data_IF_171479502054
#
_entry.id   IF_171479502054
#
_cell.length_a   1.000
_cell.length_b   1.000
_cell.length_c   1.000
_cell.angle_alpha   90.00
_cell.angle_beta   90.00
_cell.angle_gamma   90.00
#
_symmetry.space_group_name_H-M   'P 1'
#
loop_
_entity.id
_entity.type
_entity.pdbx_description
1 polymer ?
#
# COMPACT_ATOMS: atom_id res chain seq x y z
N UNK A 1 15.75 17.89 25.29
CA UNK A 1 15.79 16.11 25.23
C UNK A 1 16.51 15.52 23.65
N UNK A 2 17.26 15.02 24.07
CA UNK A 2 17.76 13.88 22.80
C UNK A 2 16.64 12.84 22.59
N UNK A 3 15.65 12.35 23.06
CA UNK A 3 15.27 11.36 22.76
C UNK A 3 13.84 11.97 22.14
N UNK A 4 12.99 13.21 22.70
CA UNK A 4 12.34 14.05 21.73
C UNK A 4 12.80 14.39 20.66
N UNK A 5 13.69 14.62 20.32
CA UNK A 5 14.34 15.35 19.46
C UNK A 5 14.34 14.29 18.46
N UNK A 6 14.79 12.97 18.37
CA UNK A 6 14.99 11.83 17.61
C UNK A 6 13.81 11.41 17.58
N UNK A 7 12.44 11.59 18.23
CA UNK A 7 11.17 11.17 17.78
C UNK A 7 10.58 12.47 16.91
N UNK A 8 10.79 13.52 16.90
CA UNK A 8 9.92 14.29 16.12
C UNK A 8 10.63 14.26 14.21
N UNK A 9 12.25 14.16 14.58
CA UNK A 9 12.91 13.16 12.97
C UNK A 9 12.05 12.10 12.19
N UNK A 10 11.50 10.98 13.21
CA UNK A 10 11.09 9.98 12.37
C UNK A 10 9.15 10.13 12.50
N UNK A 11 8.88 10.97 13.28
CA UNK A 11 7.16 10.76 13.58
C UNK A 11 7.05 12.19 13.29
N UNK A 12 5.54 12.79 12.62
CA UNK A 12 5.09 14.16 12.33
C UNK A 12 5.03 14.29 14.21
N UNK A 13 5.08 15.80 13.78
CA UNK A 13 4.27 16.21 15.45
C UNK A 13 2.44 16.19 15.35
N UNK A 14 2.07 15.70 14.55
CA UNK A 14 0.65 15.33 14.97
C UNK A 14 0.31 14.10 14.12
N UNK A 15 -0.35 13.10 14.75
CA UNK A 15 -0.70 11.95 14.04
C UNK A 15 -0.89 12.46 12.72
N UNK A 16 -0.78 11.81 11.72
CA UNK A 16 -1.45 11.64 10.09
C UNK A 16 -2.75 10.95 10.19
N UNK A 17 -3.69 10.97 9.56
CA UNK A 17 -4.71 10.65 9.57
C UNK A 17 -4.54 9.89 8.09
N UNK A 18 -5.29 8.73 7.52
CA UNK A 18 -4.64 7.95 6.27
C UNK A 18 -5.62 6.81 6.08
N UNK A 19 -5.88 6.55 4.96
CA UNK A 19 -6.81 5.48 4.58
C UNK A 19 -6.25 4.21 4.27
N UNK A 20 -7.21 3.12 4.79
CA UNK A 20 -6.61 1.69 3.94
C UNK A 20 -7.80 0.84 3.47
N UNK A 21 -7.80 0.85 1.95
CA UNK A 21 -8.40 0.49 1.79
C UNK A 21 -8.30 -1.24 1.66
N UNK A 22 -8.99 -1.67 2.84
CA UNK A 22 -8.84 -3.23 3.37
C UNK A 22 -10.44 -4.04 3.37
N UNK A 23 -11.24 -3.26 2.94
CA UNK A 23 -12.27 -4.27 3.78
C UNK A 23 -12.57 -5.58 2.67
N UNK A 24 -13.34 -6.28 3.30
CA UNK A 24 -14.08 -7.36 2.49
C UNK A 24 -14.97 -7.38 1.33
N UNK A 25 -15.30 -8.29 0.21
CA UNK A 25 -16.26 -7.73 -0.83
C UNK A 25 -15.18 -7.24 -2.16
N UNK A 26 -16.25 -6.52 -2.82
CA UNK A 26 -15.94 -6.02 -4.12
C UNK A 26 -14.77 -4.48 -3.75
N UNK A 27 -14.16 -4.77 -4.60
CA UNK A 27 -12.90 -3.51 -4.33
C UNK A 27 -13.40 -2.24 -5.12
N UNK A 28 -13.28 -0.67 -4.68
CA UNK A 28 -12.79 0.25 -5.58
C UNK A 28 -12.88 0.13 -6.83
N UNK A 29 -13.23 1.33 -7.55
CA UNK A 29 -12.93 1.18 -9.25
C UNK A 29 -11.40 1.92 -9.32
N UNK A 30 -10.90 2.01 -10.35
CA UNK A 30 -9.50 2.36 -10.44
C UNK A 30 -9.87 4.15 -10.16
N UNK A 31 -11.13 4.37 -11.18
CA UNK A 31 -11.51 5.94 -11.05
C UNK A 31 -11.35 6.39 -9.72
N UNK A 32 -12.63 5.82 -8.54
CA UNK A 32 -12.80 5.80 -7.60
C UNK A 32 -10.99 6.12 -6.84
N UNK A 33 -10.66 4.92 -6.66
CA UNK A 33 -9.09 5.04 -6.06
C UNK A 33 -8.11 6.40 -6.74
N UNK A 34 -8.63 6.68 -7.99
CA UNK A 34 -7.99 8.21 -8.45
C UNK A 34 -8.51 9.19 -7.56
N UNK A 35 -9.91 8.82 -7.48
CA UNK A 35 -10.48 10.60 -7.15
C UNK A 35 -10.41 10.78 -5.75
N UNK A 36 -9.99 9.31 -4.74
CA UNK A 36 -9.67 9.55 -2.96
C UNK A 36 -8.05 9.99 -3.01
N UNK A 37 -7.26 9.34 -4.37
CA UNK A 37 -5.93 10.40 -4.46
C UNK A 37 -6.03 11.64 -4.53
N UNK A 38 -6.84 12.36 -4.91
CA UNK A 38 -7.31 13.66 -4.66
C UNK A 38 -7.86 14.46 -3.57
N UNK A 39 -8.42 14.00 -3.03
CA UNK A 39 -9.29 14.54 -1.92
C UNK A 39 -8.81 14.53 -0.65
N UNK A 40 -8.20 13.21 -0.20
CA UNK A 40 -7.83 12.46 1.02
C UNK A 40 -6.69 13.90 1.22
N UNK A 41 -5.69 14.66 0.66
CA UNK A 41 -4.71 15.36 0.83
C UNK A 41 -5.27 16.91 0.97
N UNK A 42 -6.68 16.73 0.50
CA UNK A 42 -7.78 18.62 0.59
C UNK A 42 -8.32 18.45 1.87
N UNK A 43 -8.19 16.94 2.57
CA UNK A 43 -8.79 17.01 3.58
C UNK A 43 -8.08 16.65 4.80
N UNK A 44 -6.90 16.82 4.92
CA UNK A 44 -5.63 16.38 6.17
C UNK A 44 -5.16 14.57 5.69
N UNK A 45 -5.82 14.46 4.90
CA UNK A 45 -5.06 13.11 5.02
C UNK A 45 -3.69 13.00 4.19
N UNK A 46 -3.07 11.89 5.34
CA UNK A 46 -1.78 11.88 4.75
C UNK A 46 -0.90 10.41 4.20
N UNK A 47 -1.61 9.56 3.94
CA UNK A 47 -1.52 8.36 3.49
C UNK A 47 -3.01 7.53 2.52
N UNK A 48 -2.27 6.35 1.79
CA UNK A 48 -3.39 5.77 1.80
C UNK A 48 -2.83 4.96 1.54
N UNK A 49 -3.31 3.29 1.35
CA UNK A 49 -2.91 1.79 1.94
C UNK A 49 -3.54 1.00 0.95
N UNK A 50 -3.42 0.84 -0.10
CA UNK A 50 -4.04 -0.36 -1.03
C UNK A 50 -3.78 -1.45 -0.39
N UNK A 51 -4.65 -2.06 0.02
CA UNK A 51 -4.81 -3.81 0.45
C UNK A 51 -5.66 -4.33 0.28
N UNK A 52 -6.90 -4.00 -0.87
CA UNK A 52 -8.04 -4.79 -1.12
C UNK A 52 -8.13 -6.22 -0.72
N UNK A 53 -9.17 -7.11 0.11
CA UNK A 53 -9.39 -8.36 0.35
C UNK A 53 -9.62 -9.00 -1.42
N UNK A 54 -9.95 -7.93 -1.99
CA UNK A 54 -10.40 -9.05 -3.09
C UNK A 54 -8.93 -9.17 -3.97
N UNK A 55 -7.99 -8.38 -4.21
CA UNK A 55 -6.34 -8.21 -4.64
C UNK A 55 -6.04 -9.51 -4.11
N UNK A 56 -6.13 -10.96 -5.04
CA UNK A 56 -5.18 -12.42 -4.78
C UNK A 56 -4.16 -12.23 -4.80
N UNK A 57 -3.36 -11.14 -5.72
CA UNK A 57 -1.63 -10.83 -5.52
C UNK A 57 -1.36 -10.60 -4.69
N UNK A 58 -2.29 -10.05 -3.27
CA UNK A 58 -1.53 -9.79 -2.43
C UNK A 58 -1.69 -10.58 -0.94
N UNK A 59 -2.88 -11.42 -1.22
CA UNK A 59 -3.08 -12.77 -0.93
C UNK A 59 -2.16 -14.19 -0.67
N UNK A 60 -3.70 -14.50 -0.89
CA UNK A 60 -3.62 -15.92 -1.61
C UNK A 60 -2.41 -16.47 -2.85
N UNK A 61 -2.44 -15.24 -3.60
CA UNK A 61 -1.15 -15.33 -4.98
C UNK A 61 -0.44 -14.54 -5.23
N UNK A 62 0.24 -14.18 -3.45
CA UNK A 62 1.11 -12.91 -3.41
C UNK A 62 2.62 -13.41 -3.86
N UNK A 63 3.07 -14.46 -4.72
CA UNK A 63 3.96 -15.15 -4.94
C UNK A 63 3.60 -14.98 -6.28
N UNK A 64 2.52 -14.87 -7.28
CA UNK A 64 3.06 -14.24 -8.49
C UNK A 64 2.13 -12.61 -9.13
N UNK A 65 3.47 -12.33 -9.74
CA UNK A 65 3.34 -10.76 -9.99
C UNK A 65 1.88 -10.82 -10.59
N UNK A 66 1.32 -9.16 -10.04
CA UNK A 66 0.40 -8.86 -10.77
C UNK A 66 0.20 -8.72 -12.19
N UNK A 67 -1.32 -9.34 -13.39
CA UNK A 67 -1.15 -8.81 -14.52
C UNK A 67 -0.52 -7.34 -14.77
N UNK A 68 -0.06 -7.07 -16.47
CA UNK A 68 0.59 -6.15 -16.56
C UNK A 68 -0.39 -4.66 -16.40
N UNK A 69 -1.52 -5.16 -16.97
CA UNK A 69 -2.55 -4.02 -17.03
C UNK A 69 -2.95 -3.75 -15.87
N UNK A 70 -2.93 -4.27 -14.37
CA UNK A 70 -3.02 -4.32 -13.22
C UNK A 70 -1.68 -3.65 -12.39
N UNK A 71 -1.01 -4.03 -12.67
CA UNK A 71 0.25 -3.33 -12.07
C UNK A 71 0.56 -1.78 -12.71
N UNK A 72 0.06 -1.58 -14.09
CA UNK A 72 0.56 -0.50 -14.37
C UNK A 72 -0.67 0.76 -13.89
N UNK A 73 -2.12 0.14 -13.68
CA UNK A 73 -3.01 0.83 -13.02
C UNK A 73 -2.59 1.32 -11.43
N UNK A 74 -2.36 -0.12 -10.97
CA UNK A 74 -1.24 0.19 -9.48
C UNK A 74 -0.42 1.37 -9.57
N UNK A 75 0.92 1.13 -10.42
CA UNK A 75 1.79 2.28 -10.54
C UNK A 75 1.27 3.50 -10.60
N UNK A 76 0.46 3.79 -11.78
CA UNK A 76 -0.47 5.09 -12.11
C UNK A 76 -0.72 5.69 -10.36
N UNK A 77 -1.74 4.79 -9.88
CA UNK A 77 -2.29 5.29 -8.72
C UNK A 77 -1.46 5.98 -7.41
N UNK A 78 -0.13 4.92 -7.33
CA UNK A 78 1.11 5.70 -6.64
C UNK A 78 1.42 6.34 -7.02
N UNK A 79 1.76 6.93 -8.51
CA UNK A 79 2.20 7.95 -8.89
C UNK A 79 1.31 9.77 -8.53
N UNK A 80 -0.33 9.24 -8.83
CA UNK A 80 -1.13 10.41 -8.34
C UNK A 80 -1.00 10.38 -7.11
N UNK A 81 -0.65 9.69 -6.14
CA UNK A 81 -1.00 10.17 -4.50
C UNK A 81 0.90 10.82 -4.04
N UNK A 82 1.56 10.86 -4.78
CA UNK A 82 2.94 11.18 -4.57
C UNK A 82 2.85 13.21 -5.01
N UNK A 83 2.05 12.78 -6.13
CA UNK A 83 2.15 13.74 -7.08
C UNK A 83 1.22 14.80 -6.48
N UNK A 84 0.33 14.04 -5.52
CA UNK A 84 -0.66 15.32 -4.52
C UNK A 84 0.00 15.11 -3.41
N UNK A 85 0.97 14.97 -3.15
CA UNK A 85 1.94 14.67 -1.73
C UNK A 85 1.25 13.67 -0.14
N UNK A 86 0.10 12.93 -1.03
CA UNK A 86 0.18 11.72 -0.48
C UNK A 86 1.32 10.71 -0.48
N UNK A 87 1.42 9.86 0.81
CA UNK A 87 2.41 8.72 0.86
C UNK A 87 1.54 7.42 0.41
N UNK A 88 1.89 7.17 -0.42
CA UNK A 88 1.21 5.74 -0.87
C UNK A 88 2.46 3.97 -0.50
N UNK A 89 1.19 2.92 -0.21
CA UNK A 89 1.88 1.73 0.90
C UNK A 89 1.03 0.99 -0.04
N UNK A 90 1.09 -0.63 0.02
CA UNK A 90 0.91 -1.15 -0.25
C UNK A 90 0.67 -2.43 0.82
N UNK A 91 -0.26 -3.06 1.08
CA UNK A 91 -0.67 -4.54 2.37
C UNK A 91 -0.65 -5.71 2.04
N UNK A 92 0.50 -6.12 1.72
CA UNK A 92 1.23 -7.34 1.48
C UNK A 92 0.64 -8.79 2.89
N UNK A 93 0.08 -9.29 2.36
CA UNK A 93 -0.65 -10.37 3.12
C UNK A 93 0.22 -12.01 3.00
N UNK A 94 1.11 -11.97 2.80
CA UNK A 94 1.56 -13.39 2.44
C UNK A 94 0.87 -14.77 2.52
N UNK A 95 -0.10 -15.37 2.28
CA UNK A 95 -0.74 -15.97 2.95
C UNK A 95 -0.44 -17.55 2.67
N UNK A 96 0.25 -18.47 3.61
CA UNK A 96 1.10 -19.83 3.83
C UNK A 96 2.48 -19.46 3.53
N UNK A 97 3.12 -18.32 3.24
CA UNK A 97 4.39 -18.05 3.26
C UNK A 97 5.51 -18.55 5.02
N UNK A 98 4.46 -18.98 6.26
CA UNK A 98 5.05 -18.94 7.18
C UNK A 98 5.23 -20.48 7.25
N UNK A 99 4.65 -21.05 6.68
CA UNK A 99 4.70 -22.56 6.66
C UNK A 99 6.13 -23.46 6.17
N UNK A 100 7.45 -22.61 5.40
CA UNK A 100 8.26 -22.76 4.91
C UNK A 100 8.69 -21.51 4.40
N UNK A 101 9.36 -21.14 5.40
CA UNK A 101 9.44 -19.39 4.81
C UNK A 101 11.15 -19.53 4.18
N UNK A 102 12.08 -20.38 4.55
CA UNK A 102 13.18 -20.40 4.29
C UNK A 102 13.15 -20.45 2.39
N UNK A 103 12.05 -21.41 2.35
CA UNK A 103 11.42 -21.48 0.57
C UNK A 103 11.58 -20.70 0.23
N UNK A 104 10.13 -19.73 1.03
CA UNK A 104 9.39 -18.43 0.57
C UNK A 104 10.33 -17.28 0.31
N UNK A 105 10.82 -17.49 1.17
CA UNK A 105 11.62 -16.00 1.50
C UNK A 105 12.40 -15.43 -0.27
N UNK A 106 12.63 -16.06 -1.36
CA UNK A 106 12.94 -15.48 -2.73
C UNK A 106 12.01 -14.86 -3.21
N UNK A 107 10.94 -14.95 -3.54
CA UNK A 107 9.50 -15.19 -3.56
C UNK A 107 9.20 -14.08 -3.01
N UNK A 108 8.98 -14.27 -1.88
CA UNK A 108 8.54 -12.64 -1.17
C UNK A 108 9.54 -11.48 -1.49
N UNK A 109 11.03 -11.51 -1.37
CA UNK A 109 12.04 -10.29 -1.98
C UNK A 109 11.29 -10.07 -3.25
N UNK A 110 10.99 -11.06 -4.55
CA UNK A 110 10.63 -10.56 -5.70
C UNK A 110 9.11 -9.82 -5.55
N UNK A 111 8.25 -10.24 -4.43
CA UNK A 111 7.05 -9.62 -4.51
C UNK A 111 7.37 -8.27 -4.12
N UNK A 112 8.23 -7.80 -3.04
CA UNK A 112 8.28 -6.83 -2.54
C UNK A 112 9.03 -5.51 -3.14
N UNK A 113 10.04 -5.94 -3.94
CA UNK A 113 10.66 -5.42 -5.18
C UNK A 113 9.99 -4.67 -6.07
N UNK A 114 8.58 -5.53 -6.86
CA UNK A 114 7.75 -5.07 -7.32
C UNK A 114 6.80 -3.54 -6.91
N UNK A 115 6.58 -3.54 -5.20
CA UNK A 115 5.98 -2.56 -4.61
C UNK A 115 6.74 -1.27 -5.21
#
# INVERSE_FOLDING_TARGET
MPYQTLLSGLYPPSPKLGLIEGFFGKGWSWEARARYAQWLPRHGYGFYLYAPKEDGYLRKHWATPWPADQLEALCQLARQCRENGLAFGVGLSPMGAHHDYARQRPALLEKVRLI
#
